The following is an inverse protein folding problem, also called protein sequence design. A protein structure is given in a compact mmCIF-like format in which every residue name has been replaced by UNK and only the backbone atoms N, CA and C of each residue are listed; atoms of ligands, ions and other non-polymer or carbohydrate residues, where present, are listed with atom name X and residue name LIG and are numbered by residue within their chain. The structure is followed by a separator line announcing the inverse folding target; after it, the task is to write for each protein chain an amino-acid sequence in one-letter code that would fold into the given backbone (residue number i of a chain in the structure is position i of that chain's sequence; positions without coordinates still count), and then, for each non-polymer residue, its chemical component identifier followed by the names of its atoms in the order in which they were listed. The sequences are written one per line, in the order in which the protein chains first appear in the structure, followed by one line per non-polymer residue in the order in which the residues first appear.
data_IF_314399523965
#
_entry.id   IF_314399523965
#
_cell.length_a   1.000
_cell.length_b   1.000
_cell.length_c   1.000
_cell.angle_alpha   90.00
_cell.angle_beta   90.00
_cell.angle_gamma   90.00
#
_symmetry.space_group_name_H-M   'P 1'
#
loop_
_entity.id
_entity.type
_entity.pdbx_description
1 polymer ?
#
# COMPACT_ATOMS: atom_id res chain seq x y z
N UNK A 1 29.37 0.38 -2.93
CA UNK A 1 28.05 0.99 -2.49
C UNK A 1 28.16 2.54 -2.74
N UNK A 2 26.54 2.84 -2.42
CA UNK A 2 26.42 4.18 -2.47
C UNK A 2 27.29 5.34 -1.32
N UNK A 3 27.91 6.12 -1.10
CA UNK A 3 28.83 6.29 0.02
C UNK A 3 27.71 6.80 1.30
N UNK A 4 26.66 6.98 1.15
CA UNK A 4 25.46 7.05 1.95
C UNK A 4 24.71 5.90 2.45
N UNK A 5 25.00 5.12 1.91
CA UNK A 5 23.63 3.80 1.70
C UNK A 5 23.92 3.30 3.87
N UNK A 6 25.14 3.22 4.62
CA UNK A 6 24.38 3.38 6.20
C UNK A 6 23.75 3.88 6.59
N UNK A 7 23.76 5.81 6.30
CA UNK A 7 22.86 6.62 6.28
C UNK A 7 21.67 6.44 6.01
N UNK A 8 21.27 6.14 5.15
CA UNK A 8 19.90 6.06 4.33
C UNK A 8 19.48 4.47 4.82
N UNK A 9 20.09 3.64 5.32
CA UNK A 9 18.97 2.54 5.98
C UNK A 9 18.64 2.68 7.12
N UNK A 10 19.65 3.96 8.17
CA UNK A 10 19.20 3.88 9.41
C UNK A 10 18.13 5.19 9.59
N UNK A 11 17.53 6.22 8.67
CA UNK A 11 16.60 7.33 8.53
C UNK A 11 15.60 6.77 9.00
N UNK A 12 14.80 7.20 9.73
CA UNK A 12 13.33 6.10 10.25
C UNK A 12 12.36 6.76 9.07
N UNK A 13 11.66 5.59 8.64
CA UNK A 13 11.02 5.90 7.72
C UNK A 13 9.73 6.56 7.80
N UNK A 14 8.87 7.76 6.90
CA UNK A 14 7.81 8.00 7.04
C UNK A 14 6.66 7.84 7.62
N UNK A 15 5.94 8.02 8.56
CA UNK A 15 4.68 7.13 9.10
C UNK A 15 3.53 7.23 8.62
N UNK A 16 3.41 8.02 6.75
CA UNK A 16 2.27 7.56 5.50
C UNK A 16 3.21 6.58 5.15
N UNK A 17 4.70 6.55 4.76
CA UNK A 17 4.61 5.09 3.88
C UNK A 17 4.99 3.82 4.58
N UNK A 18 4.97 4.05 6.01
CA UNK A 18 4.95 2.64 6.94
C UNK A 18 3.32 2.44 6.79
N UNK A 19 2.44 3.40 7.21
CA UNK A 19 1.26 2.80 7.18
C UNK A 19 0.71 1.97 5.76
N UNK A 20 1.37 2.72 4.82
CA UNK A 20 0.86 2.12 3.37
C UNK A 20 0.85 0.67 3.10
N UNK A 21 2.41 1.08 3.35
CA UNK A 21 3.32 -0.79 3.41
C UNK A 21 2.62 -1.62 4.37
N UNK A 22 2.04 -1.21 5.70
CA UNK A 22 1.49 -2.48 6.64
C UNK A 22 0.27 -2.54 5.61
N UNK A 23 -0.67 -1.79 5.32
CA UNK A 23 -1.94 -1.56 4.63
C UNK A 23 -1.37 -2.75 3.10
N UNK A 24 -0.68 -2.32 2.63
CA UNK A 24 -0.19 -2.82 1.94
C UNK A 24 -0.34 -4.75 2.18
N UNK A 25 0.34 -5.09 3.31
CA UNK A 25 1.02 -6.17 3.35
C UNK A 25 -0.47 -6.83 4.29
N UNK A 26 -1.26 -6.73 5.01
CA UNK A 26 -2.10 -6.65 5.50
C UNK A 26 -3.48 -7.26 4.75
N UNK A 27 -3.52 -6.10 3.60
CA UNK A 27 -4.67 -5.92 3.08
C UNK A 27 -4.57 -6.93 1.65
N UNK A 28 -3.11 -7.20 1.48
CA UNK A 28 -2.69 -7.58 -0.59
C UNK A 28 -2.93 -6.67 -1.22
N UNK A 29 -3.40 -5.56 -0.75
CA UNK A 29 -2.76 -4.44 -1.71
C UNK A 29 -1.68 -3.99 -2.63
N UNK A 30 -1.00 -3.94 -3.49
CA UNK A 30 -0.20 -3.20 -4.42
C UNK A 30 0.67 -2.27 -3.75
N UNK A 31 1.51 -2.44 -3.61
CA UNK A 31 2.69 -1.22 -3.13
C UNK A 31 3.16 -0.41 -4.03
N UNK A 32 3.10 1.05 -3.92
CA UNK A 32 4.30 1.75 -5.28
C UNK A 32 2.71 2.82 -5.84
N UNK A 33 3.33 3.22 -7.18
CA UNK A 33 2.33 4.20 -7.54
C UNK A 33 1.26 4.19 -8.25
N UNK A 34 0.18 5.20 -7.69
CA UNK A 34 -1.11 5.18 -7.99
C UNK A 34 -1.77 4.23 -9.34
N UNK A 35 -0.87 4.74 -10.42
CA UNK A 35 -1.36 4.37 -11.84
C UNK A 35 -1.16 3.06 -12.08
N UNK A 36 0.21 2.45 -10.84
CA UNK A 36 0.60 1.10 -11.26
C UNK A 36 -0.21 0.24 -10.23
N UNK A 37 -0.46 0.60 -9.55
CA UNK A 37 -1.44 -0.22 -8.20
C UNK A 37 -2.92 -0.32 -9.49
N UNK A 38 -3.32 0.86 -9.71
CA UNK A 38 -4.31 0.81 -10.29
C UNK A 38 -4.84 -0.44 -11.84
N UNK A 39 -3.56 -0.17 -12.75
CA UNK A 39 -3.13 -1.68 -12.63
C UNK A 39 -2.91 -2.58 -12.51
N UNK A 40 -2.32 -3.10 -12.24
CA UNK A 40 -2.23 -4.57 -11.10
C UNK A 40 -3.26 -4.56 -10.70
N UNK A 41 -4.31 -3.84 -10.01
CA UNK A 41 -5.83 -4.26 -9.64
C UNK A 41 -6.70 -4.68 -10.73
N UNK A 42 -7.00 -3.94 -12.09
CA UNK A 42 -7.39 -4.42 -12.61
C UNK A 42 -7.06 -5.44 -13.95
N UNK A 43 -6.00 -5.45 -13.37
CA UNK A 43 -5.24 -7.08 -14.41
C UNK A 43 -5.38 -7.96 -13.97
N UNK A 44 -5.53 -8.23 -12.35
CA UNK A 44 -5.71 -9.75 -11.61
C UNK A 44 -6.96 -9.77 -10.39
N UNK A 45 -7.61 -9.01 -11.19
CA UNK A 45 -9.30 -8.53 -10.37
C UNK A 45 -9.01 -9.11 -8.95
N UNK A 46 -7.78 -7.42 -8.14
CA UNK A 46 -7.44 -7.21 -6.77
C UNK A 46 -8.63 -6.49 -6.52
N UNK A 47 -9.83 -6.51 -6.85
CA UNK A 47 -10.64 -4.85 -6.02
C UNK A 47 -10.71 -5.39 -4.50
N UNK A 48 -11.43 -6.12 -4.14
CA UNK A 48 -11.57 -6.60 -3.08
C UNK A 48 -10.30 -6.37 -1.84
N UNK A 49 -9.44 -6.26 -2.32
CA UNK A 49 -7.61 -5.72 -1.29
C UNK A 49 -8.48 -4.80 -1.31
N UNK A 50 -8.71 -4.00 -2.17
CA UNK A 50 -8.66 -2.01 -1.68
C UNK A 50 -10.14 -1.57 -1.32
N UNK A 51 -11.26 -2.50 -1.08
CA UNK A 51 -12.38 -2.20 -0.62
C UNK A 51 -13.18 -2.52 0.62
N UNK A 52 -13.80 -1.35 1.29
CA UNK A 52 -13.81 -1.39 2.65
C UNK A 52 -14.12 -2.99 3.07
N UNK A 53 -13.60 -3.30 4.11
CA UNK A 53 -13.64 -4.91 4.24
C UNK A 53 -15.83 -5.17 5.29
N UNK A 54 -16.38 -4.45 5.20
CA UNK A 54 -17.71 -4.27 5.73
C UNK A 54 -18.52 -4.50 4.82
N UNK A 55 -19.75 -5.29 5.44
CA UNK A 55 -21.06 -4.70 4.73
C UNK A 55 -21.19 -3.31 4.35
N UNK A 56 -22.01 -2.58 3.42
CA UNK A 56 -22.39 -1.27 3.39
C UNK A 56 -23.02 -1.30 4.68
N UNK A 57 -23.03 -0.19 5.50
CA UNK A 57 -23.93 0.24 6.41
C UNK A 57 -25.37 0.16 5.83
N UNK A 58 -26.69 0.11 6.45
CA UNK A 58 -27.88 0.51 6.47
C UNK A 58 -27.63 2.19 6.21
N UNK A 59 -28.41 2.41 5.17
CA UNK A 59 -28.75 4.23 4.97
C UNK A 59 -29.50 4.33 6.30
N UNK A 60 -29.38 5.65 7.23
CA UNK A 60 -30.66 5.96 8.25
C UNK A 60 -31.80 5.71 7.74
#
# INVERSE_FOLDING_TARGET
MPDDYISYVNEPEKDDELEELRYSVNRGKPYGREQWINRIINRFNLESTVRDPWRPKKRP
#
